data_IF_352583868451
#
_entry.id   IF_352583868451
#
_cell.length_a   1.000
_cell.length_b   1.000
_cell.length_c   1.000
_cell.angle_alpha   90.00
_cell.angle_beta   90.00
_cell.angle_gamma   90.00
#
_symmetry.space_group_name_H-M   'P 1'
#
loop_
_entity.id
_entity.type
_entity.pdbx_description
1 polymer ?
#
# COMPACT_ATOMS: atom_id res chain seq x y z
N UNK A 1 -14.05 -1.39 -0.84
CA UNK A 1 -14.17 -0.83 0.39
C UNK A 1 -13.16 -1.08 1.23
N UNK A 2 -12.92 -2.04 1.90
CA UNK A 2 -11.95 -2.48 2.87
C UNK A 2 -10.60 -2.16 2.67
N UNK A 3 -9.73 -2.38 1.30
CA UNK A 3 -8.49 -2.49 1.14
C UNK A 3 -8.07 -1.40 0.43
N UNK A 4 -8.77 0.03 0.53
CA UNK A 4 -9.15 1.22 0.59
C UNK A 4 -8.73 2.01 1.92
N UNK A 5 -9.50 1.65 3.01
CA UNK A 5 -9.38 1.83 4.71
C UNK A 5 -8.11 0.93 4.76
N UNK A 6 -7.66 -0.02 4.64
CA UNK A 6 -6.03 -0.70 4.72
C UNK A 6 -5.27 0.19 4.36
N UNK A 7 -5.08 1.07 3.33
CA UNK A 7 -4.05 1.49 2.73
C UNK A 7 -4.13 3.27 3.10
N UNK A 8 -5.19 3.83 3.75
CA UNK A 8 -5.44 5.03 4.26
C UNK A 8 -4.60 4.87 5.35
N UNK A 9 -4.92 3.65 6.21
CA UNK A 9 -4.22 3.54 7.35
C UNK A 9 -2.81 3.27 7.61
N UNK A 10 -2.27 2.77 6.56
CA UNK A 10 -0.93 2.48 6.11
C UNK A 10 -0.41 3.83 5.60
N UNK A 11 -1.33 4.71 5.05
CA UNK A 11 -0.69 6.13 4.55
C UNK A 11 -0.64 6.92 5.89
N UNK A 12 -1.58 7.38 6.86
CA UNK A 12 -1.45 7.62 8.09
C UNK A 12 -0.64 7.91 9.09
N UNK A 13 0.09 6.45 9.54
CA UNK A 13 1.20 5.50 10.32
C UNK A 13 2.40 5.90 9.42
N UNK A 14 2.56 5.94 8.33
CA UNK A 14 3.31 6.77 7.57
C UNK A 14 4.55 5.35 7.18
N UNK A 15 3.74 4.42 6.90
CA UNK A 15 4.22 3.33 5.79
C UNK A 15 4.37 3.25 4.57
N UNK A 16 3.53 3.64 3.82
CA UNK A 16 3.48 4.15 2.35
C UNK A 16 3.37 5.68 2.56
N UNK A 17 4.34 5.88 1.17
CA UNK A 17 4.15 7.66 0.75
C UNK A 17 2.59 8.22 0.69
N UNK A 18 2.14 6.87 -0.40
CA UNK A 18 0.62 7.49 -1.11
C UNK A 18 -0.10 6.61 -1.81
N UNK A 19 -1.64 6.60 -1.85
CA UNK A 19 -2.06 5.54 -2.77
C UNK A 19 -3.18 6.26 -3.26
N UNK A 20 -3.79 5.67 -5.02
CA UNK A 20 -4.50 6.63 -5.86
C UNK A 20 -5.21 4.83 -6.24
N UNK A 21 -6.85 5.47 -6.12
CA UNK A 21 -8.16 4.35 -6.88
C UNK A 21 -8.07 5.11 -8.69
N UNK A 22 -7.58 4.00 -9.24
CA UNK A 22 -7.42 4.58 -10.66
C UNK A 22 -8.75 3.47 -11.31
N UNK A 23 -9.06 3.74 -12.07
CA UNK A 23 -10.13 2.66 -13.19
C UNK A 23 -8.92 1.68 -13.68
N UNK A 24 -8.68 0.36 -13.64
CA UNK A 24 -8.06 -0.72 -14.76
C UNK A 24 -8.21 -1.09 -16.04
N UNK A 25 -7.74 -1.83 -16.53
CA UNK A 25 -8.02 -2.11 -17.83
C UNK A 25 -8.98 -2.74 -18.29
N UNK A 26 -10.33 -3.07 -16.99
CA UNK A 26 -11.36 -3.73 -17.21
C UNK A 26 -12.51 -2.82 -16.83
N UNK A 27 -13.53 -2.35 -17.72
CA UNK A 27 -14.71 -2.25 -17.05
C UNK A 27 -15.47 -2.34 -15.41
N UNK A 28 -15.78 -1.39 -14.60
CA UNK A 28 -15.81 -1.28 -13.46
C UNK A 28 -14.73 -2.19 -12.11
N UNK A 29 -13.64 -2.75 -12.85
CA UNK A 29 -12.48 -3.05 -11.81
C UNK A 29 -11.36 -1.98 -11.60
N UNK A 30 -11.89 -1.02 -10.28
CA UNK A 30 -11.03 -0.39 -9.48
C UNK A 30 -9.48 -0.76 -9.55
N UNK A 31 -8.27 -0.20 -9.71
CA UNK A 31 -7.08 -0.83 -9.46
C UNK A 31 -6.85 0.25 -8.42
N UNK A 32 -5.98 -0.46 -7.09
CA UNK A 32 -5.19 0.04 -6.14
C UNK A 32 -3.75 0.26 -6.56
N UNK A 33 -3.49 1.43 -6.53
CA UNK A 33 -2.08 1.81 -6.52
C UNK A 33 -1.56 2.51 -5.71
N UNK A 34 -0.89 1.64 -4.82
CA UNK A 34 0.50 2.20 -3.77
C UNK A 34 1.70 2.57 -3.85
N UNK A 35 1.98 3.78 -3.83
CA UNK A 35 3.17 4.38 -3.55
C UNK A 35 4.25 4.18 -2.26
N UNK A 36 5.09 3.02 -2.25
CA UNK A 36 5.60 2.59 -1.16
C UNK A 36 7.04 3.18 -1.21
N UNK A 37 7.12 3.52 0.15
CA UNK A 37 8.20 4.53 1.13
C UNK A 37 9.74 3.67 1.11
N UNK A 38 10.63 4.26 0.93
CA UNK A 38 11.96 3.91 1.08
C UNK A 38 12.56 5.14 1.83
N UNK A 39 13.52 4.87 2.84
CA UNK A 39 14.45 5.97 3.73
C UNK A 39 15.90 5.23 3.55
N UNK A 40 16.73 6.69 3.57
CA UNK A 40 17.96 6.40 3.41
C UNK A 40 18.78 6.90 1.85
N UNK A 41 19.56 6.43 1.82
CA UNK A 41 20.38 7.45 0.45
C UNK A 41 20.49 6.18 -0.55
N UNK A 42 20.45 6.74 -2.07
CA UNK A 42 20.22 6.23 -3.07
C UNK A 42 20.76 4.56 -3.11
N UNK A 43 22.19 4.13 -2.70
CA UNK A 43 22.76 3.02 -2.50
C UNK A 43 21.95 2.34 -1.42
N UNK A 44 21.62 2.92 -0.16
CA UNK A 44 21.58 1.85 0.89
C UNK A 44 19.71 2.44 1.00
N UNK A 45 19.15 2.42 0.57
CA UNK A 45 17.37 2.32 0.80
C UNK A 45 17.12 1.24 1.54
N UNK A 46 16.61 1.88 2.71
CA UNK A 46 15.77 0.56 3.24
C UNK A 46 14.07 0.85 2.75
N UNK A 47 13.24 -0.50 2.88
CA UNK A 47 12.30 -0.11 2.97
C UNK A 47 11.64 0.35 4.56
N UNK A 48 10.43 1.01 4.37
CA UNK A 48 10.03 1.44 5.65
C UNK A 48 8.87 0.77 6.07
N UNK A 49 8.48 -0.32 5.14
CA UNK A 49 7.60 -1.47 5.30
C UNK A 49 8.48 -2.66 5.47
N UNK A 50 8.84 -3.38 6.77
CA UNK A 50 9.52 -4.21 6.28
C UNK A 50 8.82 -6.18 6.85
N UNK A 51 8.02 -5.76 7.17
CA UNK A 51 7.09 -7.11 7.40
C UNK A 51 5.46 -6.80 7.46
N UNK A 52 4.93 -7.71 6.26
CA UNK A 52 3.59 -7.56 6.28
C UNK A 52 2.64 -9.12 6.53
N UNK A 53 2.31 -9.15 7.64
CA UNK A 53 1.36 -10.72 7.27
C UNK A 53 -0.55 -10.66 7.95
N UNK A 54 -0.59 -11.18 7.25
CA UNK A 54 -2.06 -11.90 7.46
C UNK A 54 -2.34 -12.11 8.86
N UNK A 55 -2.98 -11.81 9.34
CA UNK A 55 -3.50 -12.68 10.14
C UNK A 55 -5.12 -13.54 10.52
N UNK A 56 -6.00 -12.42 10.24
CA UNK A 56 -7.02 -13.45 9.30
C UNK A 56 -7.34 -13.95 8.73
N UNK A 57 -8.02 -15.45 8.54
CA UNK A 57 -8.14 -16.28 7.16
C UNK A 57 -9.43 -16.69 7.24
N UNK A 58 -10.03 -16.89 6.15
CA UNK A 58 -11.58 -17.10 6.39
C UNK A 58 -11.42 -19.06 6.54
N UNK A 59 -12.20 -19.17 7.03
CA UNK A 59 -12.16 -21.07 7.56
C UNK A 59 -12.69 -20.87 6.23
#
# INVERSE_FOLDING_TARGET
>A
KMKVSIAQILKDEGFISDYEVADGDRPGHKVLRIRLKYTGERRHRKPVLTNLERVSKPG
#
